data_IF_678861942741
#
_entry.id   IF_678861942741
#
_cell.length_a   1.000
_cell.length_b   1.000
_cell.length_c   1.000
_cell.angle_alpha   90.00
_cell.angle_beta   90.00
_cell.angle_gamma   90.00
#
_symmetry.space_group_name_H-M   'P 1'
#
loop_
_entity.id
_entity.type
_entity.pdbx_description
1 polymer ?
#
# COMPACT_ATOMS: atom_id res chain seq x y z
N UNK A 1 -9.87 -21.35 -15.26
CA UNK A 1 -9.42 -20.03 -15.18
C UNK A 1 -8.29 -20.57 -13.87
N UNK A 2 -7.43 -19.40 -13.60
CA UNK A 2 -6.32 -19.44 -12.65
C UNK A 2 -6.70 -19.41 -11.62
N UNK A 3 -6.62 -19.39 -10.00
CA UNK A 3 -7.17 -19.42 -9.13
C UNK A 3 -5.94 -18.01 -8.12
N UNK A 4 -6.83 -17.03 -7.53
CA UNK A 4 -6.10 -16.04 -6.63
C UNK A 4 -6.73 -16.13 -5.39
N UNK A 5 -6.10 -16.64 -3.98
CA UNK A 5 -6.26 -16.29 -3.33
C UNK A 5 -5.71 -15.30 -2.61
N UNK A 6 -6.49 -14.41 -1.85
CA UNK A 6 -6.33 -12.60 -1.20
C UNK A 6 -6.49 -12.62 0.35
N UNK A 7 -5.96 -12.47 0.95
CA UNK A 7 -5.85 -12.38 2.10
C UNK A 7 -5.51 -10.90 2.58
N UNK A 8 -6.61 -10.10 3.36
CA UNK A 8 -5.80 -9.35 4.17
C UNK A 8 -6.92 -8.19 2.73
N UNK A 9 -8.30 -8.47 2.29
CA UNK A 9 -8.81 -7.76 1.23
C UNK A 9 -9.67 -6.76 1.18
N UNK A 10 -10.07 -6.20 2.75
CA UNK A 10 -11.48 -5.40 2.97
C UNK A 10 -10.34 -4.19 2.96
N UNK A 11 -9.47 -3.44 2.83
CA UNK A 11 -9.18 -2.14 1.96
C UNK A 11 -8.80 -1.60 0.92
N UNK A 12 -8.30 -0.50 0.66
CA UNK A 12 -7.90 -0.26 -0.48
C UNK A 12 -7.71 -1.28 -1.52
N UNK A 13 -6.24 -1.68 -1.07
CA UNK A 13 -5.55 -2.70 -2.11
C UNK A 13 -6.61 -3.97 -2.32
N UNK A 14 -7.59 -4.45 -1.63
CA UNK A 14 -8.04 -5.54 -2.14
C UNK A 14 -8.94 -4.95 -3.07
N UNK A 15 -9.95 -3.60 -2.79
CA UNK A 15 -10.57 -3.43 -3.40
C UNK A 15 -10.15 -3.13 -5.16
N UNK A 16 -8.93 -3.03 -5.15
CA UNK A 16 -8.23 -2.57 -6.47
C UNK A 16 -7.62 -3.99 -7.14
N UNK A 17 -7.18 -5.23 -6.67
CA UNK A 17 -6.95 -6.31 -6.30
C UNK A 17 -8.34 -7.16 -7.33
N UNK A 18 -9.32 -6.58 -6.14
CA UNK A 18 -10.37 -7.42 -6.63
C UNK A 18 -11.67 -6.87 -8.19
N UNK A 19 -11.58 -5.69 -7.73
CA UNK A 19 -11.61 -4.85 -9.20
C UNK A 19 -10.63 -5.49 -10.92
N UNK A 20 -9.21 -5.72 -10.68
CA UNK A 20 -8.40 -6.26 -11.86
C UNK A 20 -8.54 -7.36 -12.36
N UNK A 21 -8.22 -8.01 -11.28
CA UNK A 21 -8.54 -9.87 -11.23
C UNK A 21 -9.65 -10.21 -11.58
N UNK A 22 -10.86 -9.89 -10.91
CA UNK A 22 -12.00 -10.41 -11.16
C UNK A 22 -12.65 -10.65 -12.74
N UNK A 23 -13.09 -11.56 -13.43
CA UNK A 23 -13.12 -11.86 -14.67
C UNK A 23 -12.31 -12.41 -15.65
N UNK A 24 -10.87 -12.58 -14.98
CA UNK A 24 -9.84 -13.38 -15.50
C UNK A 24 -9.42 -14.23 -14.73
N UNK A 25 -9.64 -14.47 -13.20
CA UNK A 25 -9.01 -15.34 -12.41
C UNK A 25 -10.54 -15.38 -11.43
N UNK A 26 -10.48 -16.44 -11.26
CA UNK A 26 -11.34 -17.20 -9.73
C UNK A 26 -10.66 -16.44 -8.63
N UNK A 27 -11.79 -15.78 -7.96
CA UNK A 27 -11.17 -14.97 -7.05
C UNK A 27 -12.14 -15.74 -5.27
N UNK A 28 -10.94 -15.97 -4.43
CA UNK A 28 -11.35 -15.90 -3.15
C UNK A 28 -10.80 -14.82 -2.29
N UNK A 29 -11.29 -14.02 -1.96
CA UNK A 29 -11.03 -12.86 -0.78
C UNK A 29 -10.98 -12.85 0.36
N UNK A 30 -10.37 -12.68 1.11
CA UNK A 30 -10.65 -12.93 3.12
C UNK A 30 -10.08 -11.43 3.64
N UNK A 31 -10.96 -11.25 4.53
CA UNK A 31 -10.57 -10.16 5.84
C UNK A 31 -11.23 -10.85 7.12
N UNK A 32 -10.61 -9.79 7.88
CA UNK A 32 -11.60 -10.05 9.37
C UNK A 32 -12.33 -9.25 9.97
N UNK A 33 -12.52 -7.81 8.73
CA UNK A 33 -13.35 -7.23 8.64
C UNK A 33 -14.69 -7.44 7.21
N UNK A 34 -15.50 -8.07 7.16
CA UNK A 34 -16.32 -8.91 6.33
C UNK A 34 -17.29 -7.41 5.87
N UNK A 35 -16.64 -6.16 5.20
CA UNK A 35 -16.78 -5.40 4.88
C UNK A 35 -17.79 -4.51 3.31
N UNK A 36 -17.57 -5.65 2.50
CA UNK A 36 -17.86 -6.20 0.89
C UNK A 36 -18.70 -7.76 1.14
N UNK A 37 -19.72 -7.68 -0.04
CA UNK A 37 -20.01 -8.86 -0.20
C UNK A 37 -19.55 -9.98 -1.34
N UNK A 38 -17.94 -10.07 -1.73
CA UNK A 38 -16.97 -10.74 -2.10
C UNK A 38 -16.22 -11.04 -1.06
N UNK A 39 -16.35 -10.48 0.22
CA UNK A 39 -15.11 -10.84 1.09
C UNK A 39 -15.89 -11.97 2.10
N UNK A 40 -15.00 -13.14 2.33
CA UNK A 40 -15.28 -14.22 3.37
C UNK A 40 -14.18 -13.87 4.81
N UNK A 41 -15.17 -13.84 5.85
CA UNK A 41 -14.05 -14.06 6.73
C UNK A 41 -13.11 -15.21 7.07
N UNK A 42 -11.99 -14.40 7.50
CA UNK A 42 -10.69 -15.10 8.22
C UNK A 42 -10.02 -13.92 8.80
N UNK A 43 -9.06 -14.43 9.64
CA UNK A 43 -8.30 -13.84 10.45
C UNK A 43 -6.97 -14.67 10.15
N UNK A 44 -6.18 -13.97 9.31
CA UNK A 44 -4.71 -15.16 8.63
C UNK A 44 -3.40 -14.76 9.91
N UNK A 45 -3.99 -14.47 10.63
CA UNK A 45 -2.77 -14.77 12.31
C UNK A 45 -3.55 -15.75 12.90
N UNK A 46 -4.65 -16.59 12.58
CA UNK A 46 -4.84 -17.70 12.77
C UNK A 46 -4.18 -18.98 11.68
N UNK A 47 -2.81 -19.81 11.95
CA UNK A 47 -2.34 -20.03 10.96
C UNK A 47 -2.93 -21.37 10.29
N UNK A 48 -3.83 -22.15 11.43
CA UNK A 48 -4.45 -23.47 11.15
C UNK A 48 -5.82 -23.33 9.94
N UNK A 49 -6.77 -22.09 10.94
CA UNK A 49 -7.15 -21.57 9.94
C UNK A 49 -7.42 -21.16 8.40
N UNK A 50 -5.83 -19.96 8.52
CA UNK A 50 -5.41 -19.82 6.91
C UNK A 50 -5.27 -20.99 5.80
N UNK A 51 -4.47 -21.78 6.57
CA UNK A 51 -4.12 -23.07 5.97
C UNK A 51 -4.92 -24.27 5.40
N UNK A 52 -6.24 -24.38 5.95
CA UNK A 52 -7.51 -24.85 5.36
C UNK A 52 -8.05 -24.41 5.01
N UNK A 53 -8.52 -23.09 4.67
CA UNK A 53 -9.16 -22.04 3.85
C UNK A 53 -8.32 -22.02 2.82
N UNK A 54 -6.97 -21.88 3.00
CA UNK A 54 -6.03 -21.79 1.42
C UNK A 54 -6.12 -23.30 0.68
N UNK A 55 -6.38 -24.38 1.46
CA UNK A 55 -6.57 -25.85 0.61
C UNK A 55 -7.37 -26.08 0.14
N UNK A 56 -8.66 -25.46 0.70
CA UNK A 56 -9.55 -26.11 0.43
C UNK A 56 -10.38 -25.09 -0.77
N UNK A 57 -9.69 -23.57 -1.14
CA UNK A 57 -9.67 -23.17 -2.34
C UNK A 57 -8.71 -23.65 -3.54
N UNK A 58 -7.37 -24.58 -2.89
CA UNK A 58 -6.36 -24.81 -4.10
C UNK A 58 -6.18 -23.90 -5.22
N UNK A 59 -5.41 -22.68 -4.18
CA UNK A 59 -4.82 -21.26 -5.56
C UNK A 59 -3.86 -21.75 -6.52
N UNK A 60 -3.89 -21.17 -7.43
CA UNK A 60 -2.72 -20.91 -8.57
C UNK A 60 -1.39 -19.85 -7.62
N UNK A 61 -2.20 -18.90 -6.80
CA UNK A 61 -1.45 -17.97 -6.55
C UNK A 61 -2.12 -17.69 -4.96
N UNK A 62 -0.57 -17.41 -3.83
CA UNK A 62 -0.86 -16.80 -2.55
C UNK A 62 -1.22 -15.32 -2.30
N UNK A 63 -1.49 -14.07 -2.20
CA UNK A 63 -1.62 -12.64 -1.98
C UNK A 63 -1.67 -12.48 -0.55
N UNK A 64 -0.89 -11.74 0.09
CA UNK A 64 -1.02 -11.77 1.86
C UNK A 64 -0.73 -10.01 1.73
N UNK A 65 -1.97 -9.06 1.93
CA UNK A 65 -2.16 -8.04 1.63
C UNK A 65 -2.34 -7.23 3.13
N UNK A 66 -2.38 -8.02 4.24
CA UNK A 66 -3.13 -7.29 5.39
C UNK A 66 -1.89 -7.01 6.40
N UNK A 67 -2.26 -5.71 6.64
CA UNK A 67 -0.99 -5.42 7.88
C UNK A 67 -1.99 -4.27 8.44
N UNK A 68 -1.60 -3.97 9.87
CA UNK A 68 -1.48 -2.62 10.27
C UNK A 68 -0.85 -1.57 9.76
N UNK A 69 -1.23 -0.29 9.39
CA UNK A 69 -0.53 0.74 8.70
C UNK A 69 -0.79 2.04 9.23
N UNK A 70 -1.21 1.76 10.51
CA UNK A 70 -1.39 3.07 11.53
C UNK A 70 -0.36 3.43 12.48
N UNK A 71 0.89 4.08 11.80
CA UNK A 71 1.60 4.21 12.55
C UNK A 71 2.03 4.45 14.14
N UNK A 72 1.04 5.31 14.38
CA UNK A 72 0.65 5.63 15.97
C UNK A 72 0.19 4.38 17.03
N UNK A 73 -0.81 3.69 16.00
CA UNK A 73 -1.08 2.33 17.06
C UNK A 73 -0.27 1.54 16.85
N UNK A 74 0.77 1.32 15.57
CA UNK A 74 1.77 0.47 16.20
C UNK A 74 2.40 0.68 16.71
N UNK A 75 3.12 1.78 17.22
CA UNK A 75 3.92 2.27 18.29
C UNK A 75 3.40 1.61 19.61
N UNK A 76 1.97 2.17 19.83
CA UNK A 76 1.10 1.48 20.48
C UNK A 76 0.80 0.38 21.62
N UNK A 77 0.81 -0.70 20.01
CA UNK A 77 0.54 -1.84 20.00
C UNK A 77 1.79 -2.79 19.57
N UNK A 78 2.83 -3.21 19.99
CA UNK A 78 3.72 -3.64 19.39
C UNK A 78 3.46 -5.08 18.95
N UNK A 79 2.83 -5.90 19.90
CA UNK A 79 2.93 -7.04 20.07
C UNK A 79 2.18 -7.16 18.91
N UNK A 80 0.83 -6.77 18.86
CA UNK A 80 0.07 -6.97 18.04
C UNK A 80 0.02 -6.76 16.40
N UNK A 81 0.86 -5.89 16.32
CA UNK A 81 1.71 -5.15 15.29
C UNK A 81 2.59 -6.24 14.92
N UNK A 82 3.71 -7.05 15.37
CA UNK A 82 4.29 -7.84 14.98
C UNK A 82 3.63 -8.95 14.82
N UNK A 83 2.50 -9.48 15.59
CA UNK A 83 1.42 -10.49 15.33
C UNK A 83 1.03 -10.27 13.79
N UNK A 84 0.31 -9.17 13.31
CA UNK A 84 0.07 -9.23 12.17
C UNK A 84 0.65 -8.86 11.02
N UNK A 85 1.63 -8.34 11.26
CA UNK A 85 2.61 -7.42 10.35
C UNK A 85 3.82 -8.27 10.05
N UNK A 86 4.47 -9.31 11.04
CA UNK A 86 5.30 -10.19 10.82
C UNK A 86 4.60 -11.85 10.79
N UNK A 87 4.65 -12.22 11.78
CA UNK A 87 4.14 -13.67 12.28
C UNK A 87 2.89 -14.17 11.23
N UNK A 88 2.13 -13.66 10.54
CA UNK A 88 1.04 -13.77 9.90
C UNK A 88 2.27 -13.89 8.44
N UNK A 89 2.88 -13.24 7.96
CA UNK A 89 3.79 -13.44 6.43
C UNK A 89 4.32 -14.72 7.06
N UNK A 90 4.92 -15.07 8.20
CA UNK A 90 5.50 -16.01 8.31
C UNK A 90 4.38 -17.37 8.32
N UNK A 91 3.36 -17.39 8.47
CA UNK A 91 2.36 -18.50 8.28
C UNK A 91 1.65 -18.23 6.67
N UNK A 92 1.70 -17.17 6.00
CA UNK A 92 1.85 -17.05 4.87
C UNK A 92 2.71 -17.77 3.83
N UNK A 93 4.43 -17.67 4.15
CA UNK A 93 5.25 -18.26 3.29
C UNK A 93 5.09 -19.83 3.92
N UNK A 94 5.18 -19.80 4.79
CA UNK A 94 5.01 -22.38 5.04
C UNK A 94 3.82 -22.57 4.59
N UNK A 95 2.57 -21.47 4.13
CA UNK A 95 1.52 -21.98 3.36
C UNK A 95 1.80 -21.81 1.56
N UNK A 96 2.28 -21.06 1.11
CA UNK A 96 3.21 -20.94 0.03
C UNK A 96 3.80 -21.95 -0.35
N UNK A 97 4.51 -22.30 0.35
CA UNK A 97 5.97 -23.12 0.49
C UNK A 97 5.14 -24.77 -0.48
N UNK A 98 4.36 -24.87 1.34
CA UNK A 98 3.50 -26.01 1.76
C UNK A 98 2.70 -26.45 0.18
N UNK A 99 2.03 -25.34 -0.31
CA UNK A 99 1.39 -25.78 -1.48
C UNK A 99 1.69 -25.59 -2.98
N UNK A 100 3.09 -25.39 -2.79
CA UNK A 100 4.13 -24.72 -4.13
C UNK A 100 3.77 -24.02 -4.79
N UNK A 101 2.88 -22.66 -4.50
CA UNK A 101 2.37 -22.12 -5.20
C UNK A 101 3.28 -20.26 -4.92
N UNK A 102 3.67 -19.72 -5.78
CA UNK A 102 4.06 -18.70 -5.74
C UNK A 102 3.11 -17.28 -4.74
N UNK A 103 3.90 -16.62 -3.72
CA UNK A 103 3.46 -15.65 -3.08
C UNK A 103 3.50 -14.46 -3.37
N UNK A 104 2.13 -13.35 -3.24
CA UNK A 104 2.84 -11.63 -3.65
C UNK A 104 2.43 -11.75 -1.84
N UNK A 105 3.93 -10.36 -1.74
CA UNK A 105 3.87 -10.06 -0.27
C UNK A 105 4.31 -8.37 -0.70
N UNK A 106 3.11 -7.67 0.15
CA UNK A 106 3.22 -6.39 -0.41
C UNK A 106 4.44 -5.48 1.45
N UNK A 107 5.33 -4.91 0.83
CA UNK A 107 6.33 -3.98 1.36
C UNK A 107 5.80 -2.41 1.64
N UNK A 108 6.68 -1.39 2.29
CA UNK A 108 6.62 -0.69 2.38
C UNK A 108 7.82 0.53 1.84
N UNK A 109 7.40 1.91 1.41
CA UNK A 109 8.57 3.29 1.21
C UNK A 109 9.31 2.89 2.85
N UNK A 110 8.34 3.23 3.76
CA UNK A 110 9.12 3.27 5.14
C UNK A 110 9.56 2.88 6.22
N UNK A 111 10.15 1.50 5.52
CA UNK A 111 11.16 0.79 5.42
C UNK A 111 13.14 1.41 5.16
N UNK A 112 13.08 2.70 4.57
CA UNK A 112 14.33 3.44 4.25
C UNK A 112 15.07 5.05 5.91
N UNK A 113 15.33 5.28 5.85
CA UNK A 113 15.42 6.23 7.03
C UNK A 113 15.24 7.25 6.70
N UNK A 114 15.18 8.00 5.01
CA UNK A 114 15.39 9.03 4.20
C UNK A 114 16.70 9.65 4.67
N UNK A 115 17.79 8.92 4.61
CA UNK A 115 19.23 9.50 4.67
C UNK A 115 19.74 9.55 3.30
N UNK A 116 18.87 9.07 2.45
CA UNK A 116 18.79 9.86 0.91
C UNK A 116 17.52 9.93 0.41
N UNK A 117 17.74 11.17 -0.74
CA UNK A 117 16.65 11.70 -1.66
C UNK A 117 15.86 10.57 -2.22
N UNK A 118 16.33 9.82 -2.73
CA UNK A 118 15.46 8.48 -3.60
C UNK A 118 16.42 7.01 -3.43
N UNK A 119 15.39 6.35 -3.13
CA UNK A 119 16.05 4.68 -2.73
C UNK A 119 15.62 3.76 -3.97
N UNK A 120 16.51 2.68 -4.50
CA UNK A 120 16.00 1.78 -5.91
C UNK A 120 15.77 0.90 -5.06
N UNK A 121 15.33 -0.14 -6.06
CA UNK A 121 14.76 -1.57 -5.40
C UNK A 121 16.26 -2.38 -4.70
N UNK A 122 17.13 -2.22 -4.69
CA UNK A 122 18.51 -2.86 -4.51
C UNK A 122 19.18 -1.81 -3.43
N UNK A 123 18.78 -0.64 -3.26
CA UNK A 123 18.79 -0.17 -1.76
C UNK A 123 18.61 -1.04 -0.45
N UNK A 124 19.62 -0.79 0.85
CA UNK A 124 19.48 -1.36 1.89
C UNK A 124 18.18 -0.24 3.17
N UNK A 125 17.70 -1.36 3.47
CA UNK A 125 16.73 -0.77 4.05
C UNK A 125 17.52 -0.21 5.27
N UNK A 126 16.49 0.61 6.37
CA UNK A 126 17.01 1.07 7.53
C UNK A 126 15.74 1.19 8.30
N UNK A 127 14.95 0.18 9.17
CA UNK A 127 14.10 1.22 9.29
C UNK A 127 13.75 1.45 10.69
N UNK A 128 12.81 2.84 11.01
CA UNK A 128 13.13 3.40 12.35
C UNK A 128 11.83 3.15 12.88
N UNK A 129 10.41 3.73 13.07
CA UNK A 129 9.36 3.15 13.70
C UNK A 129 9.16 1.49 13.93
N UNK A 130 8.17 1.13 14.64
CA UNK A 130 7.06 -0.12 15.03
C UNK A 130 6.67 -0.73 13.59
N UNK A 131 5.83 0.33 12.76
CA UNK A 131 5.35 -0.19 11.71
C UNK A 131 6.86 -0.72 10.67
N UNK A 132 7.54 0.19 10.50
CA UNK A 132 8.44 0.00 9.73
C UNK A 132 9.42 -1.26 9.56
N UNK A 133 9.93 -1.35 10.83
CA UNK A 133 10.54 -2.86 11.35
C UNK A 133 9.61 -4.06 11.38
N UNK A 134 8.23 -3.77 11.65
CA UNK A 134 7.47 -5.00 11.62
C UNK A 134 7.35 -5.64 10.09
N UNK A 135 6.76 -4.42 9.15
CA UNK A 135 6.76 -4.61 7.82
C UNK A 135 7.85 -5.06 7.29
N UNK A 136 9.45 -4.78 7.40
CA UNK A 136 10.75 -5.07 7.10
C UNK A 136 10.97 -6.16 7.82
N UNK A 137 10.74 -7.06 8.36
CA UNK A 137 10.94 -8.35 9.49
C UNK A 137 10.09 -9.35 8.02
N UNK A 138 8.89 -9.06 8.09
CA UNK A 138 8.40 -9.60 6.73
C UNK A 138 8.45 -9.73 5.49
N UNK A 139 9.29 -8.76 5.05
CA UNK A 139 9.99 -8.79 3.93
C UNK A 139 10.94 -9.60 4.00
N UNK A 140 12.06 -9.44 4.86
CA UNK A 140 12.88 -10.37 4.82
C UNK A 140 13.02 -11.80 5.13
N UNK A 141 11.94 -12.31 6.01
CA UNK A 141 11.15 -13.79 5.77
C UNK A 141 10.71 -14.22 4.64
N UNK A 142 10.10 -12.93 3.96
CA UNK A 142 9.83 -13.90 2.48
C UNK A 142 10.76 -13.81 1.14
N UNK A 143 11.95 -12.98 1.46
CA UNK A 143 13.32 -12.81 0.73
C UNK A 143 14.13 -14.50 0.85
N UNK A 144 14.12 -14.81 2.40
CA UNK A 144 15.09 -16.29 3.21
C UNK A 144 14.37 -17.12 2.84
N UNK A 145 13.17 -17.08 3.11
CA UNK A 145 12.42 -18.51 3.09
C UNK A 145 11.05 -18.69 2.53
N UNK A 146 10.48 -18.15 1.27
CA UNK A 146 9.70 -18.49 0.36
C UNK A 146 10.49 -18.60 -1.15
N UNK A 147 10.13 -20.22 -1.57
CA UNK A 147 10.70 -20.49 -2.79
C UNK A 147 10.19 -19.71 -4.14
N UNK A 148 9.04 -19.37 -4.38
CA UNK A 148 8.38 -18.52 -5.17
C UNK A 148 7.66 -17.11 -4.66
N UNK A 149 8.52 -16.05 -4.59
CA UNK A 149 7.84 -14.71 -4.34
C UNK A 149 7.50 -13.40 -5.60
N UNK A 150 6.76 -12.96 -5.24
CA UNK A 150 6.92 -11.22 -5.58
C UNK A 150 6.54 -10.24 -4.36
N UNK A 151 7.46 -9.28 -3.77
CA UNK A 151 7.34 -8.27 -3.30
C UNK A 151 7.62 -6.92 -3.41
N UNK A 152 6.41 -5.95 -3.56
CA UNK A 152 6.13 -5.11 -4.15
C UNK A 152 5.98 -4.25 -2.85
N UNK A 153 6.95 -3.30 -2.87
CA UNK A 153 6.97 -2.07 -1.82
C UNK A 153 6.31 -0.66 -2.39
N UNK A 154 5.30 -0.29 -1.74
CA UNK A 154 4.62 0.91 -2.12
C UNK A 154 4.87 1.92 -1.14
N UNK A 155 4.54 2.96 -1.79
CA UNK A 155 5.10 4.37 -1.13
C UNK A 155 3.68 4.66 -0.82
N UNK A 156 2.88 6.34 -1.32
CA UNK A 156 1.96 6.88 -0.18
C UNK A 156 0.70 6.45 -1.22
N UNK A 157 -0.36 5.21 -0.86
CA UNK A 157 -1.30 4.65 -1.39
C UNK A 157 -2.32 5.98 -1.40
N UNK A 158 -2.71 5.64 -2.29
CA UNK A 158 -4.17 6.39 -2.63
C UNK A 158 -5.16 5.79 -3.62
N UNK A 159 -6.55 5.35 -3.20
CA UNK A 159 -7.61 4.08 -4.01
C UNK A 159 -8.48 3.79 -3.27
N UNK A 160 -9.43 3.40 -3.85
CA UNK A 160 -10.98 2.86 -3.36
C UNK A 160 -11.85 4.44 -2.82
N UNK A 161 -11.42 5.56 -3.17
CA UNK A 161 -12.20 6.26 -2.62
C UNK A 161 -12.40 7.05 -0.76
N UNK A 162 -13.42 7.57 -0.70
CA UNK A 162 -14.22 7.99 0.52
C UNK A 162 -14.18 6.97 1.62
N UNK A 163 -14.75 5.61 1.34
CA UNK A 163 -15.14 4.35 2.02
C UNK A 163 -14.59 3.45 2.50
N UNK A 164 -12.87 3.48 1.44
CA UNK A 164 -11.69 2.95 2.38
C UNK A 164 -10.82 3.64 2.64
N UNK A 165 -10.48 4.74 1.50
CA UNK A 165 -9.28 5.33 2.09
C UNK A 165 -9.08 6.08 3.43
N UNK A 166 -8.09 5.77 4.20
CA UNK A 166 -8.65 6.37 5.21
C UNK A 166 -7.25 7.63 5.64
N UNK A 167 -5.56 7.47 4.31
CA UNK A 167 -4.74 8.36 3.97
C UNK A 167 -4.88 9.73 3.70
N UNK A 168 -4.03 10.19 3.08
CA UNK A 168 -3.70 11.40 2.81
C UNK A 168 -4.60 12.47 2.65
N UNK A 169 -4.87 11.69 1.41
CA UNK A 169 -5.88 12.84 0.17
C UNK A 169 -7.22 12.56 0.86
N UNK A 170 -7.55 11.73 1.43
CA UNK A 170 -9.07 11.59 1.72
C UNK A 170 -9.10 12.26 3.20
N UNK A 171 -8.06 12.21 3.97
CA UNK A 171 -8.41 13.43 5.12
C UNK A 171 -8.19 15.13 4.57
N UNK A 172 -7.37 15.26 3.48
CA UNK A 172 -7.95 16.37 2.89
C UNK A 172 -9.07 16.63 2.16
N UNK A 173 -10.05 15.93 1.48
CA UNK A 173 -10.77 16.00 0.79
C UNK A 173 -11.82 15.84 1.75
N UNK A 174 -11.88 15.28 3.29
CA UNK A 174 -12.74 15.48 4.53
C UNK A 174 -12.55 17.24 4.99
N UNK A 175 -11.61 17.35 5.45
CA UNK A 175 -11.10 18.82 5.83
C UNK A 175 -11.95 19.68 4.78
N UNK A 176 -11.42 19.88 3.49
CA UNK A 176 -12.48 20.73 2.88
C UNK A 176 -14.25 20.80 2.25
N UNK A 177 -14.59 18.86 2.58
CA UNK A 177 -15.46 18.89 2.42
C UNK A 177 -16.37 19.27 3.59
N UNK A 178 -15.49 19.50 5.33
CA UNK A 178 -16.12 19.76 6.43
C UNK A 178 -15.96 22.01 6.13
N UNK A 179 -16.02 21.92 4.89
CA UNK A 179 -15.68 23.62 4.76
C UNK A 179 -14.78 24.37 5.14
N UNK A 180 -13.61 23.44 5.37
CA UNK A 180 -12.20 24.10 5.65
C UNK A 180 -11.64 24.77 4.58
N UNK A 181 -11.04 26.35 4.93
CA UNK A 181 -11.04 27.15 3.97
C UNK A 181 -8.97 27.16 3.84
N UNK A 182 -8.75 26.70 5.15
CA UNK A 182 -7.06 26.63 5.52
C UNK A 182 -6.75 25.31 5.44
N UNK A 183 -5.75 25.01 4.62
CA UNK A 183 -4.98 23.43 4.76
C UNK A 183 -3.54 23.73 5.64
N UNK A 184 -3.49 22.53 6.96
CA UNK A 184 -1.45 23.04 7.21
C UNK A 184 -1.15 21.94 6.34
N UNK A 185 -0.05 21.97 5.48
CA UNK A 185 0.57 20.73 5.24
C UNK A 185 2.22 20.65 5.53
N UNK A 186 2.61 19.67 5.59
CA UNK A 186 4.20 19.54 6.50
C UNK A 186 5.14 19.78 4.96
N UNK A 187 6.15 20.38 4.93
CA UNK A 187 6.92 20.34 3.78
C UNK A 187 8.55 19.88 4.04
N UNK A 188 8.27 19.24 4.84
CA UNK A 188 9.67 18.43 5.58
C UNK A 188 9.64 16.92 4.95
N UNK A 189 8.61 16.48 4.11
CA UNK A 189 8.32 14.94 4.32
C UNK A 189 8.36 15.40 2.53
N UNK A 190 9.11 14.22 2.15
CA UNK A 190 9.19 13.58 0.84
C UNK A 190 8.74 11.96 0.59
N UNK A 191 8.13 11.94 -0.49
CA UNK A 191 7.69 10.20 -0.97
C UNK A 191 7.20 10.72 -2.29
N UNK A 192 6.67 8.96 -2.80
CA UNK A 192 6.07 8.59 -4.12
C UNK A 192 5.16 8.17 -3.53
N UNK A 193 3.79 8.90 -4.40
CA UNK A 193 2.51 8.20 -4.02
C UNK A 193 2.17 6.76 -4.93
N UNK A 194 1.41 5.87 -4.95
CA UNK A 194 0.81 5.09 -5.20
C UNK A 194 -0.48 4.52 -5.61
N UNK A 195 -1.00 4.54 -6.55
CA UNK A 195 -2.52 4.66 -6.88
C UNK A 195 -2.63 3.12 -6.93
N UNK A 196 -3.31 2.48 -6.26
CA UNK A 196 -3.80 0.76 -5.76
C UNK A 196 -4.34 0.36 -7.28
N UNK A 197 -4.74 0.93 -8.55
CA UNK A 197 -5.04 0.45 -9.62
C UNK A 197 -3.93 -0.21 -10.56
N UNK A 198 -3.06 1.19 -10.62
CA UNK A 198 -1.94 0.66 -11.32
C UNK A 198 -1.12 -0.26 -10.56
N UNK A 199 -1.22 -0.45 -9.67
CA UNK A 199 -0.28 -1.31 -8.50
C UNK A 199 -0.85 -2.78 -9.07
N UNK A 200 -2.02 -3.08 -8.85
CA UNK A 200 -2.77 -4.04 -9.27
C UNK A 200 -2.09 -4.63 -10.44
N UNK A 201 -2.69 -3.70 -11.59
CA UNK A 201 -2.07 -4.26 -13.20
C UNK A 201 -0.34 -4.60 -13.06
N UNK A 202 0.34 -4.01 -12.52
CA UNK A 202 2.00 -3.63 -12.22
C UNK A 202 2.08 -5.57 -11.66
N UNK A 203 1.65 -5.55 -10.51
CA UNK A 203 1.63 -7.15 -10.15
C UNK A 203 0.98 -7.79 -11.40
N UNK A 204 -0.31 -8.02 -11.53
CA UNK A 204 -0.74 -8.88 -12.45
C UNK A 204 0.24 -9.32 -14.17
N UNK A 205 1.32 -7.99 -14.28
CA UNK A 205 2.15 -8.26 -15.18
C UNK A 205 3.29 -9.14 -14.87
N UNK A 206 3.68 -8.96 -13.49
CA UNK A 206 4.50 -10.11 -12.48
C UNK A 206 4.28 -11.23 -12.81
N UNK A 207 3.28 -11.40 -12.52
CA UNK A 207 2.66 -13.13 -11.85
C UNK A 207 1.91 -13.80 -13.24
N UNK A 208 1.89 -13.15 -14.53
CA UNK A 208 1.49 -13.07 -15.62
C UNK A 208 3.08 -14.11 -16.64
N UNK A 209 4.01 -12.96 -16.88
CA UNK A 209 5.33 -13.32 -16.91
C UNK A 209 6.62 -14.03 -16.13
N UNK A 210 5.53 -14.58 -14.55
CA UNK A 210 6.57 -15.29 -13.96
C UNK A 210 7.66 -14.30 -13.32
N UNK A 211 7.98 -13.46 -13.55
CA UNK A 211 8.60 -12.31 -13.06
C UNK A 211 8.88 -12.48 -11.60
N UNK A 212 9.37 -13.27 -10.70
CA UNK A 212 9.84 -13.51 -9.22
C UNK A 212 10.92 -12.45 -8.34
N UNK A 213 10.62 -12.17 -7.64
CA UNK A 213 11.40 -10.92 -6.80
C UNK A 213 11.13 -9.51 -6.15
N UNK A 214 11.86 -9.21 -5.78
CA UNK A 214 11.75 -8.08 -4.98
C UNK A 214 11.53 -6.75 -5.98
N UNK A 215 10.76 -5.78 -5.68
CA UNK A 215 10.63 -4.18 -6.56
C UNK A 215 9.85 -3.56 -5.74
N UNK A 216 10.79 -2.24 -6.16
CA UNK A 216 9.53 -0.54 -5.83
C UNK A 216 8.79 -1.10 -6.96
N UNK A 217 7.59 -0.70 -6.36
CA UNK A 217 5.73 -0.37 -6.84
C UNK A 217 5.37 0.72 -6.32
N UNK A 218 5.56 1.98 -7.16
CA UNK A 218 5.16 3.31 -7.15
C UNK A 218 5.08 4.15 -8.50
N UNK A 219 4.37 5.13 -8.26
CA UNK A 219 3.99 6.33 -9.23
C UNK A 219 5.32 7.11 -9.97
N UNK A 220 5.57 7.36 -10.96
CA UNK A 220 7.00 7.73 -11.39
C UNK A 220 6.28 9.52 -10.80
N UNK A 221 7.89 9.94 -10.84
CA UNK A 221 7.80 11.38 -10.51
C UNK A 221 8.44 11.47 -9.15
N UNK A 222 9.33 12.69 -8.62
CA UNK A 222 9.28 13.00 -7.64
C UNK A 222 8.31 13.72 -7.18
N UNK A 223 7.94 13.44 -5.58
CA UNK A 223 7.02 14.58 -4.74
C UNK A 223 7.49 14.97 -3.66
N UNK A 224 6.10 15.95 -2.83
CA UNK A 224 6.42 16.34 -1.29
C UNK A 224 5.00 16.19 -0.53
N UNK A 225 4.70 16.15 0.63
CA UNK A 225 3.06 15.90 0.85
C UNK A 225 3.21 17.58 0.05
N UNK A 226 3.67 18.89 -0.16
CA UNK A 226 3.52 19.98 0.11
C UNK A 226 2.44 19.92 -1.43
N UNK A 227 3.59 19.28 -2.48
CA UNK A 227 3.49 19.19 -4.01
C UNK A 227 2.36 18.37 -4.33
N UNK A 228 1.84 17.30 -3.56
CA UNK A 228 0.50 16.69 -3.54
C UNK A 228 -0.55 17.04 -3.30
N UNK A 229 -0.83 18.35 -2.43
CA UNK A 229 -1.52 18.78 -1.82
C UNK A 229 -2.22 19.88 -2.81
N UNK A 230 -1.03 20.50 -3.23
CA UNK A 230 -0.99 21.66 -4.39
C UNK A 230 -1.44 21.34 -5.38
N UNK A 231 -1.51 20.28 -5.97
CA UNK A 231 -2.02 19.72 -6.92
C UNK A 231 -3.35 19.11 -6.79
N UNK A 232 -3.61 18.51 -5.51
CA UNK A 232 -4.83 17.75 -5.11
C UNK A 232 -5.92 19.44 -5.14
N UNK A 233 -5.53 20.71 -4.66
CA UNK A 233 -6.37 21.79 -4.76
C UNK A 233 -6.09 22.62 -6.43
N UNK A 234 -5.28 22.17 -7.33
CA UNK A 234 -5.42 22.95 -8.81
C UNK A 234 -6.19 21.72 -9.32
N UNK A 235 -6.36 20.47 -8.85
CA UNK A 235 -7.36 19.59 -9.83
C UNK A 235 -9.32 19.59 -9.41
N UNK A 236 -9.33 20.26 -8.57
CA UNK A 236 -10.46 20.36 -7.51
C UNK A 236 -10.80 22.02 -8.49
N UNK A 237 -9.79 22.85 -8.78
CA UNK A 237 -9.80 23.93 -9.54
C UNK A 237 -10.55 25.09 -8.01
N UNK A 238 -9.77 25.25 -7.32
CA UNK A 238 -10.13 25.86 -6.06
C UNK A 238 -8.91 26.55 -5.44
N UNK A 239 -8.09 26.71 -6.24
CA UNK A 239 -6.49 27.55 -5.77
C UNK A 239 -7.12 29.12 -5.28
N UNK A 240 -7.93 29.47 -5.68
CA UNK A 240 -8.18 30.82 -5.26
C UNK A 240 -9.39 30.86 -3.81
N UNK A 241 -9.81 29.40 -3.32
CA UNK A 241 -10.53 29.56 -2.36
C UNK A 241 -9.87 28.67 -1.18
N UNK A 242 -8.48 28.12 -1.65
CA UNK A 242 -7.97 27.41 -0.57
C UNK A 242 -6.44 27.71 -0.07
N UNK A 243 -6.75 28.68 1.08
CA UNK A 243 -5.19 28.78 1.22
C UNK A 243 -4.39 27.35 1.45
N UNK A 244 -3.00 27.08 1.08
CA UNK A 244 -2.08 25.99 1.90
C UNK A 244 -1.19 26.52 2.59
N UNK A 245 -0.74 26.01 3.85
CA UNK A 245 -0.22 26.63 4.88
C UNK A 245 0.63 25.88 5.34
N UNK A 246 1.92 26.21 4.77
CA UNK A 246 2.91 25.22 4.97
C UNK A 246 3.93 25.28 6.35
N UNK A 247 3.93 23.93 6.81
CA UNK A 247 4.59 23.93 8.37
C UNK A 247 5.51 22.69 8.10
N UNK A 248 6.23 23.29 9.45
CA UNK A 248 7.03 21.71 9.43
C UNK A 248 6.91 20.25 10.07
N UNK A 249 7.32 19.23 10.25
CA UNK A 249 6.63 18.00 10.99
C UNK A 249 6.20 18.09 12.78
N UNK A 250 7.56 19.47 12.99
CA UNK A 250 6.65 19.87 14.44
C UNK A 250 5.34 19.88 14.73
N UNK A 251 4.86 21.10 13.73
CA UNK A 251 3.32 21.23 13.83
C UNK A 251 2.09 20.37 14.32
N UNK A 252 2.66 19.07 13.82
CA UNK A 252 1.69 17.83 14.20
C UNK A 252 2.52 16.94 15.30
N UNK A 253 3.23 17.28 15.99
CA UNK A 253 4.09 16.19 16.62
C UNK A 253 3.53 15.61 17.52
N UNK A 254 2.54 16.15 18.27
CA UNK A 254 1.65 15.72 19.33
C UNK A 254 0.22 14.90 19.16
N UNK A 255 0.26 14.43 17.60
CA UNK A 255 -0.80 14.02 16.23
C UNK A 255 -0.17 12.77 15.88
N UNK A 256 1.01 12.69 15.55
CA UNK A 256 1.97 12.42 14.87
C UNK A 256 3.31 12.10 15.09
N UNK A 257 3.18 11.27 16.36
CA UNK A 257 4.54 11.18 17.01
C UNK A 257 5.45 9.95 16.66
N UNK A 258 4.48 8.74 16.12
CA UNK A 258 5.13 7.65 15.30
C UNK A 258 6.79 8.12 14.59
N UNK A 259 7.94 7.68 14.25
CA UNK A 259 8.86 7.86 13.99
C UNK A 259 9.28 7.85 12.20
N UNK A 260 8.89 8.94 11.28
CA UNK A 260 8.57 8.95 9.92
C UNK A 260 10.23 9.44 9.30
N UNK A 261 10.67 8.84 8.49
CA UNK A 261 11.43 9.20 7.72
C UNK A 261 11.40 10.72 7.15
N UNK A 262 12.38 11.42 6.90
CA UNK A 262 12.04 12.81 5.92
C UNK A 262 12.00 12.29 4.24
N UNK A 263 12.63 11.20 3.65
CA UNK A 263 12.25 10.86 2.59
C UNK A 263 12.32 9.61 1.96
N UNK A 264 10.66 9.35 1.98
CA UNK A 264 10.31 8.07 1.32
C UNK A 264 10.12 7.42 -0.12
N UNK A 265 11.22 8.80 -0.86
CA UNK A 265 10.99 8.52 -2.08
C UNK A 265 11.61 7.10 -3.23
N UNK A 266 10.53 6.52 -4.27
CA UNK A 266 11.13 5.63 -4.50
C UNK A 266 11.29 5.32 -5.84
N UNK A 267 11.77 5.08 -6.66
CA UNK A 267 11.53 4.84 -8.33
C UNK A 267 11.95 3.23 -8.80
N UNK A 268 11.24 3.03 -9.63
CA UNK A 268 10.75 1.69 -10.25
C UNK A 268 11.47 1.15 -11.28
N UNK A 269 13.14 1.01 -10.69
CA UNK A 269 13.66 0.82 -11.71
C UNK A 269 13.77 -0.57 -12.00
N UNK A 270 14.14 -1.46 -11.40
CA UNK A 270 13.77 -3.04 -11.70
C UNK A 270 12.65 -3.19 -12.56
N UNK A 271 11.10 -2.56 -12.46
CA UNK A 271 10.14 -2.57 -13.58
C UNK A 271 10.47 -2.06 -15.08
N UNK A 272 11.11 -0.63 -14.97
CA UNK A 272 11.10 -0.23 -15.78
C UNK A 272 12.31 -0.82 -16.94
N UNK A 273 13.07 -1.84 -15.94
CA UNK A 273 14.54 -2.22 -16.87
C UNK A 273 13.57 -3.49 -17.32
N UNK A 274 12.81 -4.20 -16.93
CA UNK A 274 11.94 -5.27 -17.22
C UNK A 274 10.86 -4.84 -18.23
N UNK A 275 10.41 -4.11 -18.55
CA UNK A 275 9.58 -2.98 -19.59
C UNK A 275 8.13 -3.72 -19.22
N UNK A 276 7.64 -3.52 -17.68
CA UNK A 276 6.89 -4.62 -16.78
C UNK A 276 5.77 -3.25 -16.03
N UNK A 277 6.29 -2.00 -16.47
CA UNK A 277 5.98 -1.03 -15.25
C UNK A 277 4.47 -0.66 -15.84
N UNK A 278 3.57 -0.64 -15.24
CA UNK A 278 2.33 -0.03 -15.47
C UNK A 278 2.03 0.90 -14.37
N UNK A 279 2.63 1.56 -13.31
CA UNK A 279 2.64 2.83 -12.54
C UNK A 279 2.61 3.79 -13.36
N UNK A 280 1.71 5.00 -13.23
CA UNK A 280 1.79 6.31 -13.80
C UNK A 280 2.88 7.46 -12.91
N UNK A 281 2.81 8.38 -14.12
CA UNK A 281 3.04 9.82 -12.96
C UNK A 281 2.14 9.91 -12.09
N UNK A 282 2.59 10.41 -10.72
CA UNK A 282 2.15 10.66 -9.66
C UNK A 282 0.76 11.80 -10.22
N UNK A 283 1.04 12.61 -10.92
CA UNK A 283 -0.40 13.93 -11.31
C UNK A 283 -1.83 12.91 -11.91
N UNK A 284 -0.84 12.07 -12.98
CA UNK A 284 -1.79 11.53 -14.17
C UNK A 284 -2.56 10.55 -13.31
N UNK A 285 -1.85 9.98 -12.14
CA UNK A 285 -2.64 8.65 -10.85
C UNK A 285 -3.59 9.84 -10.08
N UNK A 286 -3.06 10.91 -9.46
CA UNK A 286 -3.79 11.81 -8.75
C UNK A 286 -4.93 12.31 -9.66
N UNK A 287 -4.82 12.45 -10.40
CA UNK A 287 -5.90 13.01 -11.02
C UNK A 287 -7.51 11.65 -11.48
N UNK A 288 -6.27 10.76 -12.08
CA UNK A 288 -7.40 9.45 -12.23
C UNK A 288 -8.03 8.75 -11.10
N UNK A 289 -7.61 9.07 -9.61
CA UNK A 289 -8.38 8.66 -8.23
C UNK A 289 -9.50 9.83 -8.21
N UNK A 290 -8.85 11.36 -8.64
CA UNK A 290 -10.29 12.43 -8.00
C UNK A 290 -11.16 11.68 -9.10
N UNK A 291 -10.87 12.07 -10.15
CA UNK A 291 -12.28 11.74 -11.04
C UNK A 291 -12.82 10.83 -11.25
N UNK A 292 -12.41 9.31 -10.25
CA UNK A 292 -12.93 8.15 -9.98
C UNK A 292 -14.27 7.96 -8.89
N UNK A 293 -13.34 9.26 -7.82
CA UNK A 293 -13.71 8.69 -6.27
C UNK A 293 -14.50 10.21 -5.83
N UNK A 294 -14.30 11.22 -6.32
CA UNK A 294 -14.54 12.33 -5.84
C UNK A 294 -14.99 13.62 -6.55
N UNK A 295 -15.67 12.90 -7.81
CA UNK A 295 -16.16 14.19 -8.62
C UNK A 295 -17.52 14.82 -7.72
N UNK A 296 -18.83 13.76 -7.27
CA UNK A 296 -19.20 14.52 -6.15
C UNK A 296 -19.60 14.85 -4.54
N UNK A 297 -18.07 14.31 -4.09
CA UNK A 297 -18.24 14.19 -2.82
C UNK A 297 -17.58 15.49 -2.36
N UNK A 298 -17.46 16.71 -3.14
CA UNK A 298 -17.72 18.05 -2.33
C UNK A 298 -18.88 18.84 -2.78
N UNK A 299 -19.81 18.58 -3.51
CA UNK A 299 -21.03 18.77 -3.60
C UNK A 299 -22.06 18.41 -2.38
#
# INVERSE_FOLDING_TARGET
MKKVYIAGSGGMLGEAFYAQFKGEYDLKCTDKDVNENWLSLLDFRDREAYLNDVEDFNPDYLFHLGAYTDLEFCEENKDDTYSTNTLSVENAVFIANKLNIPLLYISTAGIFDGKQDLYDDWDMPNPLGVYARSKYMGERYVCENAERYVICRAGWMMGAGPKKDKKFIQKLMKQLKDGNKELFIVNDKDGTPTYTHDFALTVKELIQKEYWGLYNCVCGGETSRLEVAQELVRLLGKEDEIKITSVSSDYFKDVYYAERPPSERLITKKLNLRGVNKMQDWKIALKVYIDNYYTDYLK
#
